data_IF_266957503445
#
_entry.id   IF_266957503445
#
_cell.length_a   1.000
_cell.length_b   1.000
_cell.length_c   1.000
_cell.angle_alpha   90.00
_cell.angle_beta   90.00
_cell.angle_gamma   90.00
#
_symmetry.space_group_name_H-M   'P 1'
#
loop_
_entity.id
_entity.type
_entity.pdbx_description
1 polymer ?
#
# COMPACT_ATOMS: atom_id res chain seq x y z
N UNK A 1 -21.69 16.54 66.74
CA UNK A 1 -21.13 17.58 66.95
C UNK A 1 -19.43 17.13 66.53
N UNK A 2 -19.27 17.02 65.57
CA UNK A 2 -17.50 16.56 65.59
C UNK A 2 -17.39 17.22 64.43
N UNK A 3 -16.27 18.29 64.40
CA UNK A 3 -15.79 19.12 63.57
C UNK A 3 -14.76 18.24 63.06
N UNK A 4 -14.38 18.00 61.58
CA UNK A 4 -13.60 17.39 60.63
C UNK A 4 -12.66 18.22 59.93
N UNK A 5 -11.98 18.70 60.20
CA UNK A 5 -10.46 19.60 59.73
C UNK A 5 -9.97 18.76 58.54
N UNK A 6 -10.06 19.71 57.30
CA UNK A 6 -9.51 19.45 55.84
C UNK A 6 -8.22 19.85 56.20
N UNK A 7 -7.33 18.86 55.99
CA UNK A 7 -5.47 19.09 55.66
C UNK A 7 -5.54 19.54 53.93
N UNK A 8 -5.23 20.78 53.50
CA UNK A 8 -4.56 20.77 52.40
C UNK A 8 -3.29 20.91 52.72
N UNK A 9 -2.25 19.68 51.68
CA UNK A 9 -1.19 19.85 51.35
C UNK A 9 -0.47 19.72 50.03
N UNK A 10 0.28 21.42 50.81
CA UNK A 10 1.14 21.96 49.51
C UNK A 10 2.37 20.96 49.20
N UNK A 11 2.10 20.71 48.45
CA UNK A 11 3.94 20.08 47.53
C UNK A 11 4.69 20.81 47.09
N UNK A 12 5.63 21.86 47.70
CA UNK A 12 6.67 21.85 46.66
C UNK A 12 7.50 21.91 46.12
N UNK A 13 7.67 21.99 44.82
CA UNK A 13 8.00 21.34 43.95
C UNK A 13 10.15 21.91 44.15
N UNK A 14 11.25 21.02 44.01
CA UNK A 14 12.52 21.21 44.04
C UNK A 14 13.13 21.48 42.57
N UNK A 15 13.73 23.00 42.40
CA UNK A 15 14.36 23.27 41.32
C UNK A 15 15.43 22.39 41.04
N UNK A 16 16.06 22.36 39.55
CA UNK A 16 16.96 21.39 39.04
C UNK A 16 17.99 22.04 38.72
N UNK A 17 19.25 21.89 38.72
CA UNK A 17 21.01 22.37 39.41
C UNK A 17 21.34 22.46 37.65
N UNK A 18 21.54 23.78 36.63
CA UNK A 18 22.52 23.97 35.81
C UNK A 18 23.47 23.15 35.31
N UNK A 19 23.83 22.56 34.52
CA UNK A 19 25.34 22.81 34.23
C UNK A 19 25.88 23.51 32.69
N UNK A 20 26.95 24.49 33.22
CA UNK A 20 27.28 25.08 31.83
C UNK A 20 28.35 24.35 30.59
N UNK A 21 27.80 25.07 29.37
CA UNK A 21 28.96 25.02 28.71
C UNK A 21 29.92 23.54 27.97
N UNK A 22 29.89 23.07 26.76
CA UNK A 22 31.04 23.09 26.72
C UNK A 22 30.18 22.85 24.59
N UNK A 23 30.75 24.87 23.85
CA UNK A 23 30.84 24.09 22.10
C UNK A 23 32.45 23.84 22.04
N UNK A 24 32.39 22.72 21.47
CA UNK A 24 33.49 22.65 20.80
C UNK A 24 33.00 22.15 19.08
N UNK A 25 34.07 22.89 18.19
CA UNK A 25 33.92 22.63 16.96
C UNK A 25 33.25 21.32 15.77
N UNK A 26 32.72 20.75 15.28
CA UNK A 26 33.04 20.32 13.93
C UNK A 26 33.85 20.32 12.70
N UNK A 27 34.81 20.04 12.61
CA UNK A 27 36.09 19.87 11.46
C UNK A 27 35.24 19.93 10.57
N UNK A 28 35.30 20.14 9.18
CA UNK A 28 34.93 20.28 7.89
C UNK A 28 36.32 18.95 7.03
N UNK A 29 35.31 17.80 7.48
CA UNK A 29 35.57 16.94 6.37
C UNK A 29 34.95 16.76 5.08
N UNK A 30 35.18 17.04 4.02
CA UNK A 30 35.15 16.82 2.76
C UNK A 30 35.60 15.74 2.31
N UNK A 31 34.64 14.84 2.05
CA UNK A 31 34.64 13.60 1.56
C UNK A 31 33.93 13.49 0.33
N UNK A 32 34.98 13.59 -0.65
CA UNK A 32 34.82 13.37 -2.19
C UNK A 32 34.26 12.11 -2.64
N UNK A 33 33.11 11.88 -3.00
CA UNK A 33 32.44 10.48 -3.34
C UNK A 33 33.24 10.43 -5.04
N UNK A 34 34.20 9.92 -5.12
CA UNK A 34 34.54 9.52 -6.06
C UNK A 34 33.31 8.40 -6.96
N UNK A 35 32.66 8.61 -8.18
CA UNK A 35 32.11 7.56 -8.80
C UNK A 35 33.12 7.00 -9.54
N UNK A 36 33.12 5.84 -9.26
CA UNK A 36 33.69 4.48 -9.98
C UNK A 36 32.22 3.67 -10.74
N UNK A 37 32.27 4.03 -11.74
CA UNK A 37 31.80 3.31 -12.76
C UNK A 37 32.00 2.10 -13.08
N UNK A 38 31.86 0.99 -12.17
CA UNK A 38 31.80 -0.54 -12.48
C UNK A 38 31.11 -0.83 -13.94
N UNK A 39 31.21 -1.22 -14.39
CA UNK A 39 31.01 -2.14 -15.89
C UNK A 39 30.68 -3.71 -15.43
N UNK A 40 29.64 -4.07 -15.00
CA UNK A 40 29.35 -5.44 -14.74
C UNK A 40 29.03 -6.09 -15.93
N UNK A 41 29.31 -6.28 -16.84
CA UNK A 41 29.07 -7.69 -17.74
C UNK A 41 28.67 -8.91 -17.65
N UNK A 42 27.40 -9.21 -17.86
CA UNK A 42 26.15 -10.08 -17.85
C UNK A 42 26.94 -11.00 -18.92
N UNK A 43 27.32 -12.23 -18.74
CA UNK A 43 27.56 -13.37 -19.77
C UNK A 43 26.49 -13.80 -19.99
N UNK A 44 25.62 -14.04 -21.01
CA UNK A 44 24.28 -15.28 -21.32
C UNK A 44 25.16 -16.16 -21.96
N UNK A 45 24.51 -17.58 -20.90
CA UNK A 45 25.13 -18.81 -21.64
C UNK A 45 24.00 -19.60 -22.17
N UNK A 46 23.81 -19.72 -23.20
CA UNK A 46 22.48 -20.07 -24.05
C UNK A 46 23.04 -21.65 -23.66
N UNK A 47 22.34 -23.01 -23.55
CA UNK A 47 22.60 -24.30 -23.42
C UNK A 47 20.68 -25.17 -23.85
N UNK A 48 20.88 -25.72 -24.82
CA UNK A 48 19.72 -26.44 -25.44
C UNK A 48 19.13 -27.36 -24.62
N UNK A 49 18.08 -27.77 -25.24
CA UNK A 49 17.33 -29.19 -24.17
C UNK A 49 18.04 -30.10 -24.72
N UNK A 50 17.43 -31.25 -24.58
CA UNK A 50 16.60 -32.09 -24.82
C UNK A 50 15.49 -33.16 -23.88
N UNK A 51 14.29 -33.02 -24.34
CA UNK A 51 13.37 -34.11 -24.35
C UNK A 51 13.19 -35.31 -23.59
N UNK A 52 11.67 -35.44 -23.09
CA UNK A 52 10.86 -36.84 -23.00
C UNK A 52 11.00 -37.32 -21.46
N UNK A 53 9.72 -37.65 -20.60
CA UNK A 53 8.29 -38.84 -20.79
C UNK A 53 7.63 -38.33 -19.85
N UNK A 54 6.65 -39.35 -19.56
CA UNK A 54 5.45 -38.91 -19.18
C UNK A 54 4.67 -39.30 -17.71
N UNK A 55 3.23 -38.51 -17.47
CA UNK A 55 2.13 -39.11 -16.81
C UNK A 55 2.02 -39.63 -15.16
N UNK A 56 1.16 -38.82 -14.20
CA UNK A 56 0.43 -39.67 -13.82
C UNK A 56 -0.66 -38.42 -12.87
N UNK A 57 -1.85 -38.42 -13.47
CA UNK A 57 -2.90 -37.80 -12.83
C UNK A 57 -3.95 -38.80 -12.41
N UNK A 58 -4.97 -38.95 -11.36
CA UNK A 58 -6.03 -39.52 -11.48
C UNK A 58 -7.37 -39.72 -11.66
N UNK A 59 -7.64 -40.20 -12.39
CA UNK A 59 -9.29 -40.87 -12.22
C UNK A 59 -10.56 -39.87 -12.18
N UNK A 60 -11.74 -39.77 -12.91
CA UNK A 60 -12.46 -41.11 -12.79
C UNK A 60 -13.33 -41.24 -13.75
N UNK A 61 -13.72 -42.65 -14.01
CA UNK A 61 -14.76 -43.90 -14.88
C UNK A 61 -15.23 -44.53 -14.21
N UNK A 62 -16.63 -44.33 -13.31
CA UNK A 62 -17.75 -45.52 -13.21
C UNK A 62 -18.83 -44.58 -13.87
N UNK A 63 -19.48 -45.47 -15.15
CA UNK A 63 -20.78 -45.59 -15.57
C UNK A 63 -20.67 -46.71 -16.41
N UNK A 64 -21.00 -47.99 -16.32
CA UNK A 64 -21.71 -48.89 -17.31
C UNK A 64 -23.16 -48.67 -17.74
N UNK A 65 -23.70 -48.25 -18.60
CA UNK A 65 -25.15 -48.44 -18.56
C UNK A 65 -24.88 -49.16 -20.37
N UNK A 66 -25.88 -50.63 -20.76
CA UNK A 66 -25.93 -51.14 -21.35
C UNK A 66 -26.87 -50.78 -22.40
N UNK A 67 -26.59 -51.26 -23.59
CA UNK A 67 -27.58 -50.50 -24.62
C UNK A 67 -28.86 -52.07 -25.02
N UNK A 68 -29.48 -51.89 -24.79
CA UNK A 68 -31.20 -52.75 -25.08
C UNK A 68 -32.53 -51.87 -25.40
N UNK A 69 -33.27 -51.87 -26.08
CA UNK A 69 -34.35 -52.24 -27.28
C UNK A 69 -35.43 -51.56 -26.10
N UNK A 70 -36.11 -50.52 -27.59
CA UNK A 70 -37.44 -49.87 -27.43
C UNK A 70 -38.03 -49.53 -28.68
N UNK A 71 -39.30 -49.60 -29.84
CA UNK A 71 -39.76 -50.45 -30.76
C UNK A 71 -39.32 -48.69 -31.29
N UNK A 72 -39.21 -49.34 -32.38
CA UNK A 72 -39.37 -47.67 -33.68
C UNK A 72 -40.56 -47.95 -34.19
N UNK A 73 -41.19 -46.79 -34.02
CA UNK A 73 -42.67 -46.55 -34.42
C UNK A 73 -42.85 -45.68 -36.10
N UNK A 74 -43.39 -46.33 -36.57
CA UNK A 74 -43.34 -45.84 -38.06
C UNK A 74 -43.70 -44.20 -38.74
N UNK A 75 -42.68 -43.78 -38.95
CA UNK A 75 -43.23 -42.22 -39.64
C UNK A 75 -43.65 -42.19 -40.50
N UNK A 76 -44.99 -41.31 -40.52
CA UNK A 76 -45.62 -40.76 -41.41
C UNK A 76 -45.57 -40.01 -42.22
N UNK A 77 -45.39 -40.04 -43.98
CA UNK A 77 -44.85 -38.78 -44.71
C UNK A 77 -46.15 -37.67 -44.54
N UNK A 78 -45.38 -36.30 -44.07
CA UNK A 78 -46.37 -35.21 -44.84
C UNK A 78 -45.45 -34.57 -45.61
N UNK A 79 -45.90 -34.18 -46.63
CA UNK A 79 -45.74 -33.46 -47.78
C UNK A 79 -44.90 -31.84 -47.44
N UNK A 80 -43.51 -32.07 -47.79
CA UNK A 80 -43.08 -30.67 -48.02
C UNK A 80 -43.10 -30.00 -48.62
N UNK A 81 -44.34 -28.88 -48.41
CA UNK A 81 -44.80 -27.80 -49.66
C UNK A 81 -43.42 -26.62 -49.78
N UNK A 82 -42.80 -26.46 -50.55
CA UNK A 82 -41.66 -25.51 -50.55
C UNK A 82 -42.47 -24.40 -51.21
N UNK A 83 -43.03 -23.72 -50.32
CA UNK A 83 -42.86 -22.08 -50.71
C UNK A 83 -41.59 -20.98 -50.88
N UNK A 84 -41.40 -20.91 -52.00
CA UNK A 84 -40.37 -20.41 -52.61
C UNK A 84 -40.44 -18.69 -52.05
N UNK A 85 -40.57 -18.19 -50.70
CA UNK A 85 -40.15 -16.77 -50.64
C UNK A 85 -39.21 -16.53 -51.21
N UNK A 86 -39.38 -15.22 -51.86
CA UNK A 86 -38.46 -14.10 -52.55
C UNK A 86 -37.96 -13.89 -51.43
N UNK A 87 -36.44 -13.20 -51.77
CA UNK A 87 -35.58 -13.20 -50.87
C UNK A 87 -36.08 -11.39 -51.06
N UNK A 88 -36.41 -10.98 -49.98
CA UNK A 88 -36.58 -10.07 -48.89
C UNK A 88 -35.31 -10.10 -48.58
N UNK A 89 -34.42 -8.76 -49.51
CA UNK A 89 -32.76 -8.39 -49.18
C UNK A 89 -32.90 -7.88 -47.90
N UNK A 90 -31.97 -9.38 -46.86
CA UNK A 90 -31.75 -8.79 -45.64
C UNK A 90 -30.72 -8.20 -45.65
N UNK A 91 -30.98 -6.40 -45.86
CA UNK A 91 -30.24 -5.70 -45.54
C UNK A 91 -29.89 -5.83 -43.84
N UNK A 92 -28.94 -6.54 -43.44
CA UNK A 92 -28.01 -6.22 -42.56
C UNK A 92 -28.10 -5.25 -42.41
N UNK A 93 -28.76 -4.51 -41.61
CA UNK A 93 -28.22 -3.07 -41.02
C UNK A 93 -26.62 -2.91 -40.13
N UNK A 94 -25.46 -2.44 -40.80
CA UNK A 94 -24.41 -2.67 -40.27
C UNK A 94 -24.29 -2.82 -38.81
N UNK A 95 -23.94 -3.72 -37.71
CA UNK A 95 -24.15 -3.16 -36.44
C UNK A 95 -23.57 -2.18 -35.95
N UNK A 96 -24.48 -1.56 -35.10
CA UNK A 96 -23.79 -0.47 -34.58
C UNK A 96 -22.49 -0.32 -33.93
N UNK A 97 -21.58 0.21 -34.37
CA UNK A 97 -19.98 0.47 -34.04
C UNK A 97 -20.29 1.36 -32.81
N UNK A 98 -20.11 0.34 -32.03
CA UNK A 98 -19.91 0.25 -30.26
C UNK A 98 -18.56 0.76 -30.57
N UNK A 99 -17.83 1.91 -30.93
CA UNK A 99 -16.56 2.73 -30.70
C UNK A 99 -16.59 2.49 -28.69
N UNK A 100 -17.53 2.37 -27.68
CA UNK A 100 -17.38 2.37 -26.82
C UNK A 100 -17.15 1.20 -26.53
N UNK A 101 -15.44 1.02 -26.51
CA UNK A 101 -14.50 0.18 -25.56
C UNK A 101 -13.46 0.84 -24.57
N UNK A 102 -13.37 1.45 -25.18
CA UNK A 102 -12.27 2.01 -24.20
C UNK A 102 -11.90 3.49 -23.84
N UNK A 103 -13.37 4.80 -24.26
CA UNK A 103 -13.51 5.65 -23.71
C UNK A 103 -13.64 5.74 -22.03
N UNK A 104 -13.36 6.50 -21.34
CA UNK A 104 -13.95 6.40 -19.91
C UNK A 104 -15.01 7.37 -20.06
N UNK A 105 -15.90 6.71 -19.61
CA UNK A 105 -17.38 7.83 -19.72
C UNK A 105 -17.47 8.52 -18.48
N UNK A 106 -16.71 8.46 -17.34
CA UNK A 106 -16.19 8.99 -16.02
C UNK A 106 -15.31 10.08 -16.16
N UNK A 107 -15.06 11.51 -15.87
CA UNK A 107 -13.94 12.24 -15.77
C UNK A 107 -13.25 12.13 -14.60
N UNK A 108 -11.58 11.55 -14.90
CA UNK A 108 -10.74 11.35 -14.05
C UNK A 108 -9.98 12.40 -13.69
N UNK A 109 -10.50 13.09 -11.95
CA UNK A 109 -9.45 14.25 -11.84
C UNK A 109 -8.07 14.14 -11.99
N UNK A 110 -7.71 14.44 -12.60
CA UNK A 110 -5.98 14.44 -12.80
C UNK A 110 -5.02 15.36 -11.88
N UNK A 111 -6.13 16.33 -11.44
CA UNK A 111 -5.58 16.99 -9.93
C UNK A 111 -5.42 16.47 -8.27
N UNK A 112 -4.07 16.29 -8.15
CA UNK A 112 -3.19 15.38 -7.16
C UNK A 112 -3.94 16.38 -6.10
N UNK A 113 -4.17 15.66 -4.84
CA UNK A 113 -4.35 16.37 -3.66
C UNK A 113 -3.49 16.96 -2.83
N UNK A 114 -3.94 18.21 -2.75
CA UNK A 114 -2.65 18.85 -2.01
C UNK A 114 -1.56 18.68 -1.02
N UNK A 115 -1.83 17.37 0.40
CA UNK A 115 -0.94 16.56 0.71
C UNK A 115 -0.68 15.16 0.15
N UNK A 116 -0.62 15.57 -1.37
CA UNK A 116 -0.32 14.44 -1.95
C UNK A 116 1.53 14.16 -1.66
N UNK A 117 2.43 15.33 -1.41
CA UNK A 117 3.80 14.88 -1.18
C UNK A 117 3.80 14.45 -0.10
N UNK A 118 2.85 14.91 0.83
CA UNK A 118 3.50 14.06 2.43
C UNK A 118 2.79 12.86 2.75
N UNK A 119 1.78 12.31 1.84
CA UNK A 119 1.03 10.89 1.74
C UNK A 119 2.33 10.37 1.11
N UNK A 120 3.15 10.49 0.24
CA UNK A 120 4.17 9.82 -0.87
C UNK A 120 4.98 9.35 0.26
N UNK A 121 6.14 10.55 1.40
CA UNK A 121 6.58 10.24 2.04
C UNK A 121 6.01 9.37 3.22
N UNK A 122 4.91 9.56 3.71
CA UNK A 122 4.36 8.65 4.93
C UNK A 122 4.54 7.03 4.39
N UNK A 123 3.67 6.80 2.85
CA UNK A 123 3.48 5.57 2.52
C UNK A 123 4.97 4.85 2.16
N UNK A 124 5.70 5.40 1.48
CA UNK A 124 7.10 5.27 1.39
C UNK A 124 7.34 4.57 2.74
N UNK A 125 7.51 5.48 4.24
CA UNK A 125 7.65 5.10 5.50
C UNK A 125 7.14 3.71 5.93
N UNK A 126 5.56 3.66 5.82
CA UNK A 126 4.96 2.49 5.44
C UNK A 126 5.26 1.26 5.52
N UNK A 127 5.56 1.25 3.76
CA UNK A 127 6.12 0.17 3.19
C UNK A 127 7.93 -0.27 3.66
N UNK A 128 8.57 0.97 4.36
CA UNK A 128 9.62 0.48 4.81
C UNK A 128 9.37 -0.30 5.97
N UNK A 129 8.45 -0.09 6.95
CA UNK A 129 8.22 -1.14 7.94
C UNK A 129 7.28 -2.03 7.49
N UNK A 130 6.92 -2.38 6.81
CA UNK A 130 6.25 -3.60 6.22
C UNK A 130 7.73 -4.79 5.56
N UNK A 131 8.92 -4.26 5.60
CA UNK A 131 9.44 -4.64 4.41
C UNK A 131 10.87 -5.31 5.91
N UNK A 132 11.84 -6.05 5.88
CA UNK A 132 13.14 -5.92 6.82
C UNK A 132 14.21 -5.12 6.35
N UNK A 133 13.62 -3.74 6.91
CA UNK A 133 14.83 -2.76 6.60
C UNK A 133 16.05 -2.40 7.64
N UNK A 134 16.94 -2.96 7.47
CA UNK A 134 18.04 -3.19 7.72
C UNK A 134 18.19 -3.20 9.56
N UNK A 135 18.27 -2.11 10.34
CA UNK A 135 18.41 -2.40 11.88
C UNK A 135 17.09 -1.13 12.00
N UNK A 136 16.54 -1.67 13.69
CA UNK A 136 15.14 -0.69 14.05
C UNK A 136 15.48 0.63 14.42
N UNK A 137 17.40 0.90 14.78
CA UNK A 137 17.93 2.06 15.02
C UNK A 137 17.58 2.97 13.42
N UNK A 138 18.13 2.17 12.61
CA UNK A 138 18.36 2.56 11.31
C UNK A 138 16.13 3.32 10.47
N UNK A 139 15.84 2.26 10.68
CA UNK A 139 14.06 2.31 10.46
C UNK A 139 14.23 4.00 11.76
N UNK A 140 13.92 3.93 13.03
CA UNK A 140 13.71 5.03 13.32
C UNK A 140 14.32 6.19 13.22
N UNK A 141 15.40 6.35 12.86
CA UNK A 141 16.19 7.60 12.45
C UNK A 141 15.56 8.12 10.80
N UNK A 142 15.11 6.79 9.75
CA UNK A 142 14.43 7.60 8.81
C UNK A 142 13.15 7.34 9.25
N UNK A 143 12.82 7.60 9.69
CA UNK A 143 11.00 7.60 10.08
C UNK A 143 11.31 9.12 11.06
N UNK A 144 12.05 9.59 11.72
CA UNK A 144 12.16 10.55 12.31
C UNK A 144 12.69 11.90 10.91
N UNK A 145 13.88 11.62 10.26
CA UNK A 145 13.63 12.39 8.91
C UNK A 145 12.68 12.47 7.93
N UNK A 146 11.81 11.96 7.92
CA UNK A 146 10.19 11.42 7.31
C UNK A 146 9.58 12.64 7.87
N UNK A 147 9.50 12.47 9.41
CA UNK A 147 8.43 13.24 9.93
C UNK A 147 8.52 14.77 10.16
N UNK A 148 10.08 14.90 9.91
CA UNK A 148 10.63 16.48 9.48
C UNK A 148 10.21 16.58 8.61
N UNK A 149 10.27 16.17 7.11
CA UNK A 149 10.02 16.56 5.83
C UNK A 149 9.02 17.04 5.76
N UNK A 150 7.95 16.21 6.44
CA UNK A 150 6.38 16.16 6.28
C UNK A 150 5.42 16.97 6.65
N UNK A 151 6.28 17.36 8.08
CA UNK A 151 6.36 19.25 8.67
C UNK A 151 6.75 19.77 7.90
N UNK A 152 7.71 19.57 6.88
CA UNK A 152 7.87 21.02 6.23
C UNK A 152 6.80 21.60 5.17
N UNK A 153 6.68 20.16 4.50
CA UNK A 153 5.62 20.56 3.55
C UNK A 153 4.69 20.99 4.15
N UNK A 154 3.95 20.26 5.19
CA UNK A 154 2.75 20.91 5.77
C UNK A 154 2.39 22.47 5.81
N UNK A 155 4.12 22.42 6.13
CA UNK A 155 4.08 24.00 6.47
C UNK A 155 4.07 25.46 5.25
N UNK A 156 4.31 24.71 4.24
CA UNK A 156 4.15 25.36 2.63
C UNK A 156 2.80 25.59 2.25
N UNK A 157 1.84 24.05 2.83
CA UNK A 157 0.63 24.60 2.68
C UNK A 157 -0.24 24.83 3.75
N UNK A 158 0.62 25.69 4.57
CA UNK A 158 -0.45 26.44 5.68
C UNK A 158 -1.05 27.75 5.29
N UNK A 159 -1.01 28.27 4.25
CA UNK A 159 -1.71 29.47 4.22
C UNK A 159 -2.92 28.85 2.87
N UNK A 160 -2.90 27.35 2.51
CA UNK A 160 -3.83 26.66 1.84
C UNK A 160 -4.65 25.54 2.41
N UNK A 161 -4.30 25.18 3.26
CA UNK A 161 -5.09 23.99 3.94
C UNK A 161 -5.49 24.54 5.45
N UNK A 162 -6.61 24.49 5.93
CA UNK A 162 -7.37 24.23 7.34
C UNK A 162 -6.21 24.09 8.62
N UNK A 163 -5.94 25.10 9.20
CA UNK A 163 -5.26 24.64 9.65
C UNK A 163 -5.40 23.63 11.23
N UNK A 164 -6.75 23.31 11.24
CA UNK A 164 -6.83 22.28 12.12
C UNK A 164 -6.32 20.73 11.54
N UNK A 165 -6.46 20.37 10.27
CA UNK A 165 -5.95 19.53 9.43
C UNK A 165 -4.21 19.64 9.78
N UNK A 166 -3.89 20.57 9.73
CA UNK A 166 -2.14 21.00 9.87
C UNK A 166 -1.76 20.07 10.98
N UNK A 167 -2.65 20.63 12.28
CA UNK A 167 -2.82 20.52 13.53
C UNK A 167 -3.15 18.89 14.16
N UNK A 168 -3.78 18.28 13.30
CA UNK A 168 -4.34 17.19 13.22
C UNK A 168 -3.10 16.18 13.09
N UNK A 169 -2.62 16.47 11.54
CA UNK A 169 -0.79 15.75 10.89
C UNK A 169 -0.16 15.67 12.26
N UNK A 170 0.39 17.31 12.57
CA UNK A 170 1.55 16.93 13.37
C UNK A 170 1.42 16.46 14.76
N UNK A 171 0.00 16.41 15.13
CA UNK A 171 -0.28 15.16 16.50
C UNK A 171 -0.17 13.63 15.88
N UNK A 172 -0.58 13.34 14.64
CA UNK A 172 -0.28 12.12 14.58
C UNK A 172 1.12 11.93 13.98
N UNK A 173 1.70 12.57 13.65
CA UNK A 173 2.82 12.85 13.65
C UNK A 173 4.38 12.27 14.57
N UNK A 174 3.82 13.19 15.33
CA UNK A 174 4.41 12.67 16.79
C UNK A 174 3.63 11.99 17.55
N UNK A 175 2.86 10.92 17.27
CA UNK A 175 2.36 9.64 17.95
C UNK A 175 3.12 8.77 17.20
N UNK A 176 3.49 8.70 15.83
CA UNK A 176 4.17 7.93 15.13
C UNK A 176 5.40 8.10 15.43
N UNK A 177 6.08 9.07 15.53
CA UNK A 177 7.69 8.96 16.45
C UNK A 177 7.86 8.54 17.46
N UNK A 178 7.18 8.56 18.54
CA UNK A 178 6.80 7.87 19.73
C UNK A 178 6.82 6.17 19.76
N UNK A 179 5.88 5.96 18.32
CA UNK A 179 5.76 4.73 18.49
C UNK A 179 6.68 4.02 17.41
N UNK A 180 7.91 4.83 17.18
CA UNK A 180 9.40 4.26 16.08
C UNK A 180 10.30 4.41 17.15
N UNK A 181 10.28 4.96 18.25
CA UNK A 181 10.76 5.25 19.46
C UNK A 181 10.66 3.77 20.39
N UNK A 182 9.44 3.57 20.53
CA UNK A 182 9.13 1.96 21.05
C UNK A 182 9.60 0.96 19.93
N UNK A 183 9.88 0.96 19.17
CA UNK A 183 10.20 0.38 18.01
C UNK A 183 12.04 0.10 18.15
N UNK A 184 12.45 1.11 18.40
CA UNK A 184 14.05 1.43 18.46
C UNK A 184 14.48 0.24 19.99
N UNK A 185 13.73 0.63 20.64
CA UNK A 185 13.78 0.45 22.06
C UNK A 185 13.14 -0.87 22.51
N UNK A 186 12.24 -1.69 21.34
CA UNK A 186 12.14 -3.42 21.50
C UNK A 186 13.39 -4.43 21.19
N UNK A 187 13.61 -4.85 22.22
CA UNK A 187 14.77 -6.03 22.39
C UNK A 187 14.19 -7.25 21.79
N UNK A 188 12.94 -7.68 22.15
CA UNK A 188 12.28 -9.29 21.83
C UNK A 188 11.52 -8.71 20.07
N UNK A 189 11.78 -9.97 20.03
CA UNK A 189 10.98 -10.22 17.99
C UNK A 189 9.67 -9.89 18.49
N UNK A 190 8.77 -10.77 19.51
CA UNK A 190 7.60 -10.93 19.31
C UNK A 190 6.94 -8.90 19.84
N UNK A 191 7.34 -8.37 20.63
CA UNK A 191 6.75 -6.93 20.98
C UNK A 191 7.26 -5.82 20.00
N UNK A 192 8.41 -6.38 18.87
CA UNK A 192 8.88 -5.57 17.80
C UNK A 192 8.09 -5.51 16.93
N UNK A 193 7.50 -6.84 16.49
CA UNK A 193 6.49 -6.96 15.84
C UNK A 193 5.30 -6.20 15.91
N UNK A 194 4.59 -6.32 17.19
CA UNK A 194 3.22 -5.56 18.02
C UNK A 194 3.34 -4.18 17.40
N UNK A 195 4.64 -3.31 18.07
CA UNK A 195 5.40 -2.10 17.41
C UNK A 195 5.38 -1.48 16.76
N UNK A 196 5.86 -2.27 15.17
CA UNK A 196 5.73 -2.03 14.13
C UNK A 196 4.09 -2.11 13.46
N UNK A 197 3.15 -2.76 13.44
CA UNK A 197 2.04 -3.19 13.72
C UNK A 197 1.38 -1.67 13.80
N UNK A 198 1.64 -1.53 15.40
CA UNK A 198 0.88 0.02 15.49
C UNK A 198 1.69 1.06 15.09
N UNK A 199 2.76 0.97 14.58
CA UNK A 199 3.64 2.30 13.92
C UNK A 199 3.19 2.56 12.36
N UNK A 200 2.84 1.55 12.24
CA UNK A 200 2.33 0.90 10.37
C UNK A 200 1.03 1.83 10.65
N UNK A 201 -0.04 1.35 11.51
CA UNK A 201 -1.30 1.78 11.41
C UNK A 201 -1.71 3.55 11.93
N UNK A 202 -0.18 3.92 12.68
CA UNK A 202 -0.20 5.31 12.50
C UNK A 202 0.17 5.91 11.93
N UNK A 203 0.78 5.71 10.58
CA UNK A 203 1.37 5.86 9.36
C UNK A 203 -0.07 5.68 8.71
N UNK A 204 -0.44 4.93 8.26
CA UNK A 204 -2.04 5.08 7.26
C UNK A 204 -2.80 6.19 8.13
N UNK A 205 -2.85 6.32 9.22
CA UNK A 205 -3.61 7.59 9.74
C UNK A 205 -3.29 8.54 9.26
N UNK A 206 -1.92 8.68 9.27
CA UNK A 206 -1.12 10.36 8.83
C UNK A 206 -1.62 10.38 7.53
N UNK A 207 -1.74 9.54 6.73
CA UNK A 207 -1.78 9.50 5.30
C UNK A 207 -3.39 9.98 4.70
N UNK A 208 -4.13 9.32 5.84
CA UNK A 208 -5.60 9.31 5.72
C UNK A 208 -5.53 11.15 5.78
N UNK A 209 -5.50 11.93 6.76
CA UNK A 209 -5.14 13.00 7.35
C UNK A 209 -4.73 14.02 6.02
N UNK A 210 -3.23 13.64 5.60
CA UNK A 210 -2.71 14.52 4.67
C UNK A 210 -3.79 13.92 3.13
N UNK A 211 -4.16 13.09 3.34
CA UNK A 211 -5.06 13.16 1.29
C UNK A 211 -6.34 14.18 1.59
N UNK A 212 -6.97 14.18 3.07
CA UNK A 212 -7.67 15.17 3.45
C UNK A 212 -7.50 16.81 3.29
N UNK A 213 -6.47 17.05 3.07
CA UNK A 213 -5.85 18.40 2.67
C UNK A 213 -6.68 19.07 2.01
#
# INVERSE_FOLDING_TARGET
MASTYVASLSQTQPKPPHPHLSFANPSQHCLLFSLRKGHSSIKCTNSSAPEQQPDDFPVPSNMTTSPDNAPIEKRTSAEIIRQRKLRKELAEAEPPNYEIGWKRTKEIPLEMPKGYVIADFLSKLENLMGLEFGSTELLAKTGEIVAERAREEAEVLRDDVDERLITELFRVLRLMEMDLAMVKAAVKDETLTERLEQAKARCRQAILVANSF
#
